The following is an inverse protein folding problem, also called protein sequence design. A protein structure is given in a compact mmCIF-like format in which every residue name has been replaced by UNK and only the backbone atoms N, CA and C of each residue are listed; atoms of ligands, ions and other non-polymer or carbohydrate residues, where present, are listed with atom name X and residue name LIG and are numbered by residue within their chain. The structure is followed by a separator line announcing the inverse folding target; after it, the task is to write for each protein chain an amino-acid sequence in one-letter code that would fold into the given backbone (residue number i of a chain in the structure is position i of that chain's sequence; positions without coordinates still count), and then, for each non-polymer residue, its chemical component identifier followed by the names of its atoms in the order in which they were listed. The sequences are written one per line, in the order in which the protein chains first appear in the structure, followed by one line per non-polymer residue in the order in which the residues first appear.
data_IF_547713624065
#
_entry.id   IF_547713624065
#
_cell.length_a   1.000
_cell.length_b   1.000
_cell.length_c   1.000
_cell.angle_alpha   90.00
_cell.angle_beta   90.00
_cell.angle_gamma   90.00
#
_symmetry.space_group_name_H-M   'P 1'
#
loop_
_entity.id
_entity.type
_entity.pdbx_description
1 polymer ?
#
# COMPACT_ATOMS: atom_id res chain seq x y z
N UNK A 1 39.34 31.27 -20.28
CA UNK A 1 38.66 30.00 -21.02
C UNK A 1 39.28 28.59 -20.13
N UNK A 2 38.30 29.16 -18.98
CA UNK A 2 38.45 27.57 -17.82
C UNK A 2 37.66 27.23 -17.30
N UNK A 3 35.99 27.91 -17.61
CA UNK A 3 34.88 27.98 -17.06
C UNK A 3 34.09 26.81 -17.48
N UNK A 4 34.16 26.64 -18.44
CA UNK A 4 33.62 25.80 -20.16
C UNK A 4 33.31 24.33 -19.04
N UNK A 5 34.65 23.84 -19.39
CA UNK A 5 35.44 22.53 -18.95
C UNK A 5 34.66 22.09 -17.52
N UNK A 6 34.27 22.92 -16.33
CA UNK A 6 34.33 22.72 -15.27
C UNK A 6 32.27 22.54 -15.16
N UNK A 7 31.92 23.37 -16.05
CA UNK A 7 29.89 23.00 -16.15
C UNK A 7 29.77 22.09 -16.69
N UNK A 8 30.30 21.36 -17.93
CA UNK A 8 30.05 20.06 -18.15
C UNK A 8 30.94 19.10 -17.52
N UNK A 9 31.81 18.81 -16.16
CA UNK A 9 32.13 18.13 -15.60
C UNK A 9 31.34 18.14 -14.58
N UNK A 10 30.69 18.93 -14.05
CA UNK A 10 29.45 18.76 -12.97
C UNK A 10 28.00 18.56 -13.67
N UNK A 11 27.72 19.02 -15.13
CA UNK A 11 26.67 18.09 -15.57
C UNK A 11 26.61 16.85 -15.80
N UNK A 12 28.15 15.87 -16.05
CA UNK A 12 28.11 14.41 -16.16
C UNK A 12 28.49 14.06 -15.03
N UNK A 13 28.24 14.24 -13.47
CA UNK A 13 28.91 14.11 -12.40
C UNK A 13 30.09 13.71 -12.19
N UNK A 14 30.72 14.17 -12.76
CA UNK A 14 32.59 14.02 -12.49
C UNK A 14 33.25 14.69 -11.73
N UNK A 15 32.64 16.16 -11.11
CA UNK A 15 32.83 16.94 -10.36
C UNK A 15 31.71 17.27 -9.06
N UNK A 16 31.90 16.61 -7.94
CA UNK A 16 31.25 17.13 -7.11
C UNK A 16 30.93 18.68 -6.93
N UNK A 17 29.43 19.77 -7.08
CA UNK A 17 29.96 20.73 -6.49
C UNK A 17 29.55 21.11 -5.19
N UNK A 18 30.77 21.52 -4.22
CA UNK A 18 30.66 21.94 -2.81
C UNK A 18 29.51 23.09 -2.48
N UNK A 19 28.75 22.90 -3.27
CA UNK A 19 27.77 24.15 -2.97
C UNK A 19 25.76 23.27 -2.90
N UNK A 20 26.07 22.16 -2.69
CA UNK A 20 24.96 21.80 -2.14
C UNK A 20 24.84 21.03 -0.82
N UNK A 21 25.23 21.35 -0.49
CA UNK A 21 25.75 21.10 1.71
C UNK A 21 25.37 21.86 2.70
N UNK A 22 23.98 22.81 2.24
CA UNK A 22 23.21 23.70 3.42
C UNK A 22 21.72 23.24 3.43
N UNK A 23 21.18 21.85 3.39
CA UNK A 23 20.09 21.90 3.90
C UNK A 23 19.72 20.11 4.60
N UNK A 24 21.05 20.11 5.36
CA UNK A 24 20.68 18.74 6.00
C UNK A 24 21.36 19.25 7.87
N UNK A 25 20.61 20.74 8.58
CA UNK A 25 20.69 20.28 9.71
C UNK A 25 19.74 19.63 10.81
N UNK A 26 19.97 18.83 10.73
CA UNK A 26 19.58 17.76 11.99
C UNK A 26 19.84 16.69 12.75
N UNK A 27 20.62 17.68 13.98
CA UNK A 27 20.52 16.89 15.27
C UNK A 27 21.55 15.80 15.30
N UNK A 28 23.18 16.02 15.31
CA UNK A 28 24.07 15.55 16.73
C UNK A 28 23.44 13.96 17.25
N UNK A 29 24.25 13.40 16.93
CA UNK A 29 24.18 11.97 18.01
C UNK A 29 26.09 11.87 17.69
N UNK A 30 27.07 12.38 18.94
CA UNK A 30 27.87 11.71 19.26
C UNK A 30 28.03 10.86 19.03
N UNK A 31 29.28 10.05 18.30
CA UNK A 31 29.58 8.75 18.45
C UNK A 31 30.63 8.66 19.26
N UNK A 32 30.48 7.61 20.45
CA UNK A 32 32.57 7.69 21.04
C UNK A 32 32.98 6.56 20.22
N UNK A 33 34.23 7.00 19.21
CA UNK A 33 35.16 6.16 18.58
C UNK A 33 35.49 4.92 19.60
N UNK A 34 35.49 3.73 19.20
CA UNK A 34 36.34 2.60 19.78
C UNK A 34 37.96 2.87 19.22
N UNK A 35 38.58 3.01 20.32
CA UNK A 35 40.03 2.42 19.84
C UNK A 35 40.87 2.61 21.11
N UNK A 36 42.19 1.78 21.11
CA UNK A 36 42.95 1.19 22.01
C UNK A 36 43.84 1.82 23.08
N UNK A 37 43.69 1.92 24.26
CA UNK A 37 44.82 0.92 24.81
C UNK A 37 44.68 0.56 26.76
N UNK A 38 45.55 -0.14 26.48
CA UNK A 38 46.03 -1.19 28.24
C UNK A 38 46.60 -0.02 29.39
N UNK A 39 46.74 -0.24 30.47
CA UNK A 39 46.99 -0.60 31.44
C UNK A 39 46.56 -0.01 32.89
N UNK A 40 46.56 -1.18 33.85
CA UNK A 40 46.70 -0.34 35.30
C UNK A 40 45.16 -0.15 36.08
N UNK A 41 44.91 -1.10 36.99
CA UNK A 41 45.01 -1.44 38.42
C UNK A 41 44.98 -0.09 38.88
N UNK A 42 43.93 0.32 39.40
CA UNK A 42 43.42 0.05 41.03
C UNK A 42 42.45 0.59 41.91
N UNK A 43 41.42 -0.11 42.45
CA UNK A 43 41.05 -0.02 43.80
C UNK A 43 40.19 1.09 44.14
N UNK A 44 38.92 0.89 43.92
CA UNK A 44 37.72 1.18 44.92
C UNK A 44 36.52 1.41 44.52
N UNK A 45 35.76 0.18 44.78
CA UNK A 45 34.87 -0.09 45.98
C UNK A 45 33.59 0.35 46.23
N UNK A 46 32.69 -0.70 45.85
CA UNK A 46 31.43 -0.68 46.72
C UNK A 46 30.34 0.15 46.55
N UNK A 47 29.09 -0.25 46.54
CA UNK A 47 27.70 0.10 46.73
C UNK A 47 26.95 0.20 45.62
N UNK A 48 25.95 -0.86 45.38
CA UNK A 48 24.93 -1.11 46.20
C UNK A 48 23.43 -0.31 45.39
N UNK A 49 22.62 -0.68 44.71
CA UNK A 49 21.21 -0.76 45.08
C UNK A 49 20.73 -1.41 43.36
N UNK A 50 19.77 -2.20 43.52
CA UNK A 50 18.81 -2.99 42.24
C UNK A 50 17.96 -2.21 42.40
N UNK A 51 17.19 -1.47 41.69
CA UNK A 51 15.86 -1.75 41.06
C UNK A 51 15.30 -2.33 40.02
N UNK A 52 14.27 -3.02 40.48
CA UNK A 52 13.66 -4.04 39.49
C UNK A 52 12.51 -3.53 38.61
N UNK A 53 12.62 -3.87 37.39
CA UNK A 53 11.35 -3.57 36.82
C UNK A 53 10.72 -4.37 36.13
N UNK A 54 10.04 -5.42 36.58
CA UNK A 54 9.50 -6.67 36.16
C UNK A 54 7.75 -5.60 35.12
N UNK A 55 8.24 -5.40 33.88
CA UNK A 55 6.96 -5.11 32.91
C UNK A 55 6.57 -6.28 32.76
N UNK A 56 6.05 -7.17 33.58
CA UNK A 56 4.94 -8.54 33.30
C UNK A 56 4.42 -8.10 32.07
N UNK A 57 4.38 -8.64 30.71
CA UNK A 57 3.31 -9.02 29.93
C UNK A 57 2.18 -10.25 30.30
N UNK A 58 1.19 -9.68 30.78
CA UNK A 58 0.22 -10.72 30.70
C UNK A 58 -0.34 -10.86 28.92
N UNK A 59 0.44 -11.98 28.91
CA UNK A 59 -0.30 -13.14 27.95
C UNK A 59 -1.31 -13.63 28.13
N UNK A 60 -2.71 -13.12 27.58
CA UNK A 60 -3.84 -13.58 28.09
C UNK A 60 -3.72 -14.93 27.23
N UNK A 61 -3.67 -15.81 27.98
CA UNK A 61 -3.80 -17.04 26.94
C UNK A 61 -5.07 -17.65 26.66
N UNK A 62 -4.80 -17.55 25.35
CA UNK A 62 -5.88 -18.01 24.57
C UNK A 62 -6.01 -19.86 24.57
N UNK A 63 -7.02 -19.86 25.32
CA UNK A 63 -7.62 -21.86 25.46
C UNK A 63 -7.58 -22.45 24.30
N UNK A 64 -7.23 -23.48 23.55
CA UNK A 64 -7.84 -24.22 23.12
C UNK A 64 -8.92 -24.61 22.85
N UNK A 65 -9.88 -24.02 21.67
CA UNK A 65 -11.54 -24.97 22.01
C UNK A 65 -11.39 -26.39 21.23
N UNK A 66 -11.25 -27.06 21.83
CA UNK A 66 -11.13 -28.57 22.01
C UNK A 66 -12.71 -28.68 22.36
N UNK A 67 -13.32 -28.59 21.37
CA UNK A 67 -15.06 -29.27 20.80
C UNK A 67 -14.79 -30.14 19.76
N UNK A 68 -15.17 -31.28 19.61
CA UNK A 68 -15.59 -32.46 18.37
C UNK A 68 -16.73 -31.97 18.63
N UNK A 69 -17.64 -30.76 17.81
CA UNK A 69 -19.13 -31.12 17.28
C UNK A 69 -19.29 -32.26 17.02
N UNK A 70 -20.41 -32.76 17.62
CA UNK A 70 -20.64 -34.43 16.79
C UNK A 70 -21.20 -34.06 15.49
N UNK A 71 -20.50 -34.69 14.60
CA UNK A 71 -21.27 -34.76 13.22
C UNK A 71 -22.68 -35.54 13.27
N UNK A 72 -23.80 -34.60 13.10
CA UNK A 72 -24.86 -36.09 12.86
C UNK A 72 -24.85 -35.88 11.79
N UNK A 73 -24.47 -37.73 11.26
CA UNK A 73 -24.72 -38.25 10.48
C UNK A 73 -26.19 -38.62 9.61
N UNK A 74 -26.27 -37.81 9.06
CA UNK A 74 -27.82 -37.61 8.33
C UNK A 74 -27.64 -39.16 7.36
N UNK A 75 -28.51 -40.29 7.79
CA UNK A 75 -28.28 -41.46 7.04
C UNK A 75 -29.14 -40.89 5.54
N UNK A 76 -29.12 -41.11 4.52
CA UNK A 76 -29.76 -40.92 3.18
C UNK A 76 -30.71 -42.17 2.75
N UNK A 77 -32.40 -41.52 3.55
CA UNK A 77 -32.92 -42.74 2.86
C UNK A 77 -33.90 -41.59 1.96
N UNK A 78 -34.36 -42.71 0.62
CA UNK A 78 -34.97 -42.45 -0.19
C UNK A 78 -34.68 -41.51 -1.75
N UNK A 79 -34.46 -42.32 -2.66
CA UNK A 79 -34.68 -41.63 -3.75
C UNK A 79 -35.60 -40.94 -4.36
N UNK A 80 -35.73 -39.78 -4.72
CA UNK A 80 -36.77 -39.13 -5.56
C UNK A 80 -36.02 -38.19 -6.81
N UNK A 81 -36.72 -39.11 -8.00
CA UNK A 81 -35.95 -38.54 -9.26
C UNK A 81 -36.43 -37.00 -9.45
N UNK A 82 -35.29 -36.25 -9.86
CA UNK A 82 -35.84 -34.69 -10.57
C UNK A 82 -35.06 -34.50 -11.74
N UNK A 83 -35.68 -33.98 -13.11
CA UNK A 83 -34.45 -33.57 -14.30
C UNK A 83 -33.52 -32.68 -14.08
N UNK A 84 -32.33 -33.08 -14.40
CA UNK A 84 -31.23 -32.00 -14.51
C UNK A 84 -31.34 -30.76 -15.34
N UNK A 85 -31.60 -29.71 -14.61
CA UNK A 85 -31.62 -28.29 -14.71
C UNK A 85 -29.73 -28.17 -14.67
N UNK A 86 -29.25 -28.27 -15.87
CA UNK A 86 -27.74 -27.94 -16.07
C UNK A 86 -27.65 -26.78 -15.57
N UNK A 87 -27.67 -25.96 -14.41
CA UNK A 87 -27.21 -24.56 -14.12
C UNK A 87 -25.83 -24.48 -14.31
N UNK A 88 -25.71 -23.84 -15.54
CA UNK A 88 -24.57 -23.60 -16.15
C UNK A 88 -23.93 -22.13 -15.03
N UNK A 89 -23.06 -23.05 -14.65
CA UNK A 89 -21.83 -22.29 -13.34
C UNK A 89 -21.83 -21.03 -14.39
N UNK A 90 -22.29 -19.91 -14.29
CA UNK A 90 -22.23 -18.82 -14.79
C UNK A 90 -21.04 -18.53 -14.69
N UNK A 91 -20.01 -18.56 -16.24
CA UNK A 91 -18.82 -17.86 -16.32
C UNK A 91 -18.77 -16.73 -15.85
N UNK A 92 -17.81 -16.19 -15.68
CA UNK A 92 -17.85 -14.38 -14.96
C UNK A 92 -18.32 -13.89 -16.22
N UNK A 93 -18.88 -13.36 -16.38
CA UNK A 93 -19.03 -12.32 -17.53
C UNK A 93 -17.82 -11.96 -17.79
N UNK A 94 -16.70 -11.75 -18.91
CA UNK A 94 -15.82 -11.15 -19.01
C UNK A 94 -16.84 -9.67 -18.84
N UNK A 95 -16.30 -8.79 -17.71
CA UNK A 95 -17.06 -7.68 -17.43
C UNK A 95 -16.76 -6.91 -18.57
N UNK A 96 -18.00 -6.28 -19.27
CA UNK A 96 -18.02 -5.47 -20.10
C UNK A 96 -17.27 -4.12 -20.19
N UNK A 97 -16.14 -4.11 -20.62
CA UNK A 97 -15.11 -3.25 -20.45
C UNK A 97 -15.73 -1.77 -21.05
N UNK A 98 -17.09 -1.41 -20.98
CA UNK A 98 -17.27 -0.19 -21.51
C UNK A 98 -17.33 0.71 -20.24
N UNK A 99 -17.74 0.33 -18.84
CA UNK A 99 -18.23 1.55 -17.90
C UNK A 99 -16.87 1.57 -16.87
N UNK A 100 -16.16 2.27 -16.62
CA UNK A 100 -15.14 3.10 -15.89
C UNK A 100 -15.85 4.05 -15.15
N UNK A 101 -15.96 4.06 -13.31
CA UNK A 101 -16.09 4.86 -12.60
C UNK A 101 -14.87 6.40 -12.34
N UNK A 102 -15.54 7.12 -12.50
CA UNK A 102 -14.64 8.35 -12.05
C UNK A 102 -15.31 8.92 -10.79
N UNK A 103 -14.37 8.86 -9.71
CA UNK A 103 -14.51 9.32 -8.62
C UNK A 103 -13.18 10.66 -8.45
N UNK A 104 -14.13 12.15 -7.77
CA UNK A 104 -13.39 12.82 -7.19
C UNK A 104 -13.48 13.51 -5.94
N UNK A 105 -12.81 12.65 -5.18
CA UNK A 105 -12.80 12.09 -3.77
C UNK A 105 -12.70 13.44 -3.39
N UNK A 106 -13.46 14.14 -1.68
CA UNK A 106 -13.08 15.38 -1.34
C UNK A 106 -12.90 15.15 0.45
N UNK A 107 -13.09 13.64 0.77
CA UNK A 107 -12.50 13.47 1.85
C UNK A 107 -12.12 12.11 2.51
N UNK A 108 -11.29 11.87 3.31
CA UNK A 108 -11.06 10.14 3.44
C UNK A 108 -12.17 9.22 3.26
N UNK A 109 -13.49 9.60 3.58
CA UNK A 109 -14.74 8.90 3.77
C UNK A 109 -15.36 7.73 2.42
N UNK A 110 -14.48 8.97 1.48
CA UNK A 110 -15.19 8.61 -0.13
C UNK A 110 -14.15 7.08 -0.53
N UNK A 111 -13.38 6.66 0.10
CA UNK A 111 -12.41 5.84 0.08
C UNK A 111 -13.77 4.44 -0.31
N UNK A 112 -14.66 4.33 1.03
CA UNK A 112 -15.49 3.82 0.84
C UNK A 112 -16.12 3.31 -0.58
N UNK A 113 -16.58 4.47 -1.03
CA UNK A 113 -17.08 4.10 -2.33
C UNK A 113 -16.26 3.39 -3.30
N UNK A 114 -15.01 4.22 -3.61
CA UNK A 114 -14.11 3.29 -4.13
C UNK A 114 -13.76 1.74 -4.04
N UNK A 115 -13.69 1.69 -2.56
CA UNK A 115 -13.78 -0.14 -2.48
C UNK A 115 -15.15 -1.13 -3.09
N UNK A 116 -16.02 -0.34 -3.16
CA UNK A 116 -17.16 -0.68 -3.60
C UNK A 116 -17.30 -1.23 -5.07
N UNK A 117 -16.61 0.21 -5.71
CA UNK A 117 -17.02 -0.15 -7.01
C UNK A 117 -15.45 -0.69 -7.64
N UNK A 118 -14.57 -0.97 -7.23
CA UNK A 118 -13.66 -1.81 -7.25
C UNK A 118 -13.76 -3.13 -6.79
N UNK A 119 -14.03 -3.75 -5.70
CA UNK A 119 -15.11 -4.57 -5.40
C UNK A 119 -16.27 -5.23 -6.38
N UNK A 120 -16.96 -4.53 -6.97
CA UNK A 120 -18.10 -5.19 -7.67
C UNK A 120 -17.57 -5.21 -9.45
N UNK A 121 -15.89 -5.51 -9.46
CA UNK A 121 -14.94 -5.34 -10.69
C UNK A 121 -14.93 -4.07 -11.54
N UNK A 122 -15.62 -2.99 -11.37
CA UNK A 122 -15.48 -2.13 -12.01
C UNK A 122 -14.30 -1.24 -11.95
N UNK A 123 -13.43 -0.91 -12.96
CA UNK A 123 -12.80 -0.09 -12.83
C UNK A 123 -12.56 1.68 -12.40
N UNK A 124 -11.56 1.61 -11.79
CA UNK A 124 -11.76 2.86 -11.01
C UNK A 124 -10.81 4.32 -11.11
N UNK A 125 -11.13 5.29 -11.50
CA UNK A 125 -10.29 6.55 -11.90
C UNK A 125 -10.42 7.32 -10.28
N UNK A 126 -9.40 7.82 -9.80
CA UNK A 126 -9.69 8.63 -8.63
C UNK A 126 -9.17 9.37 -8.81
N UNK A 127 -9.77 11.30 -9.10
CA UNK A 127 -8.37 12.35 -9.19
C UNK A 127 -8.85 12.76 -7.86
N UNK A 128 -7.77 13.19 -6.92
CA UNK A 128 -7.23 13.67 -5.62
C UNK A 128 -6.71 14.71 -6.18
N UNK A 129 -6.97 15.40 -6.95
CA UNK A 129 -6.42 17.02 -7.50
C UNK A 129 -7.42 17.95 -5.81
N UNK A 130 -8.87 17.93 -5.40
CA UNK A 130 -9.19 18.66 -4.42
C UNK A 130 -9.12 18.04 -3.19
N UNK A 131 -8.29 16.94 -3.10
CA UNK A 131 -7.55 16.75 -1.62
C UNK A 131 -6.16 17.34 -1.23
N UNK A 132 -6.43 17.67 0.20
CA UNK A 132 -5.00 17.67 0.88
C UNK A 132 -3.72 16.92 0.49
N UNK A 133 -2.18 16.69 0.99
CA UNK A 133 -1.75 16.27 0.48
C UNK A 133 -1.52 14.72 1.54
N UNK A 134 -2.40 14.96 2.51
CA UNK A 134 -2.23 13.97 4.07
C UNK A 134 -3.43 12.79 3.55
N UNK A 135 -4.56 13.69 2.86
CA UNK A 135 -5.86 12.65 2.70
C UNK A 135 -5.61 11.81 1.80
N UNK A 136 -5.45 12.99 0.47
CA UNK A 136 -4.65 11.76 -1.21
C UNK A 136 -3.66 10.80 -0.42
N UNK A 137 -2.62 10.94 0.48
CA UNK A 137 -1.80 9.60 0.65
C UNK A 137 -2.43 8.67 1.44
N UNK A 138 -3.54 9.12 2.09
CA UNK A 138 -4.46 7.98 2.97
C UNK A 138 -5.41 7.32 2.09
N UNK A 139 -6.13 7.85 1.16
CA UNK A 139 -6.36 6.99 0.23
C UNK A 139 -5.85 6.79 -0.85
N UNK A 140 -4.80 6.63 -1.33
CA UNK A 140 -3.59 6.00 -1.72
C UNK A 140 -3.34 4.88 -1.50
N UNK A 141 -2.85 4.79 -0.01
CA UNK A 141 -2.57 4.10 0.90
C UNK A 141 -3.96 2.92 1.63
N UNK A 142 -4.75 3.33 1.22
CA UNK A 142 -6.40 3.23 1.47
C UNK A 142 -6.39 1.48 -0.18
N UNK A 143 -6.37 2.56 -1.23
CA UNK A 143 -6.34 1.76 -2.68
C UNK A 143 -4.87 0.80 -2.74
N UNK A 144 -3.84 0.88 -2.65
CA UNK A 144 -2.76 0.19 -2.48
C UNK A 144 -3.58 -1.12 -1.62
N UNK A 145 -4.37 -0.65 -0.17
CA UNK A 145 -4.52 -2.19 0.21
C UNK A 145 -5.72 -3.14 -0.56
N UNK A 146 -6.25 -2.35 -0.73
CA UNK A 146 -7.28 -3.14 -2.11
C UNK A 146 -6.69 -3.89 -3.21
N UNK A 147 -5.88 -3.01 -3.73
CA UNK A 147 -5.52 -3.61 -4.93
C UNK A 147 -4.60 -4.79 -4.79
N UNK A 148 -3.50 -4.78 -3.85
CA UNK A 148 -3.06 -5.86 -3.41
C UNK A 148 -3.71 -6.85 -2.76
N UNK A 149 -4.90 -6.98 -2.41
CA UNK A 149 -5.67 -7.94 -1.36
C UNK A 149 -6.65 -8.92 -2.84
N UNK A 150 -7.34 -7.94 -3.66
CA UNK A 150 -7.95 -8.26 -4.69
C UNK A 150 -7.17 -8.36 -5.91
N UNK A 151 -5.59 -8.96 -5.83
CA UNK A 151 -4.63 -8.96 -7.28
C UNK A 151 -5.26 -7.87 -8.12
N UNK A 152 -5.50 -6.78 -8.00
CA UNK A 152 -5.47 -5.96 -9.41
C UNK A 152 -4.37 -4.83 -9.34
N UNK A 153 -4.55 -3.72 -10.58
CA UNK A 153 -3.66 -2.88 -10.24
C UNK A 153 -3.97 -1.37 -10.36
N UNK A 154 -2.92 -0.89 -9.08
CA UNK A 154 -2.90 0.79 -9.74
C UNK A 154 -1.87 1.36 -10.24
N UNK A 155 -2.81 2.67 -11.58
CA UNK A 155 -1.60 3.11 -11.73
C UNK A 155 -1.43 4.59 -12.12
N UNK A 156 -0.64 5.20 -12.11
CA UNK A 156 -0.52 6.70 -11.99
C UNK A 156 -0.87 7.57 -13.59
N UNK A 157 -2.20 7.62 -13.88
CA UNK A 157 -2.76 8.32 -15.32
C UNK A 157 -1.53 9.80 -15.16
N UNK A 158 -2.06 10.72 -14.24
CA UNK A 158 -1.58 12.08 -14.47
C UNK A 158 -1.19 12.91 -13.06
N UNK A 159 -0.54 14.05 -12.47
CA UNK A 159 -0.83 14.17 -11.33
C UNK A 159 -1.04 13.59 -10.42
N UNK A 160 -2.39 13.96 -9.75
CA UNK A 160 -3.30 13.66 -8.67
C UNK A 160 -4.16 11.85 -9.14
N UNK A 161 -4.29 11.69 -10.27
CA UNK A 161 -4.95 11.14 -10.85
C UNK A 161 -4.30 9.55 -10.86
N UNK A 162 -5.57 8.46 -10.22
CA UNK A 162 -4.95 7.04 -10.49
C UNK A 162 -6.57 6.42 -10.61
N UNK A 163 -5.93 5.26 -11.79
CA UNK A 163 -6.80 4.48 -12.25
C UNK A 163 -6.19 2.52 -11.35
N UNK A 164 -7.58 2.44 -10.99
CA UNK A 164 -7.64 0.82 -10.48
C UNK A 164 -8.26 0.56 -10.86
N UNK A 165 -7.37 -0.66 -11.58
CA UNK A 165 -8.02 -2.02 -12.35
C UNK A 165 -8.05 -3.17 -11.57
N UNK A 166 -8.81 -4.24 -11.84
CA UNK A 166 -9.20 -4.93 -11.20
C UNK A 166 -9.09 -6.68 -11.85
N UNK A 167 -8.54 -7.43 -10.86
CA UNK A 167 -7.58 -8.41 -11.08
C UNK A 167 -8.10 -9.20 -12.86
N UNK A 168 -9.61 -8.98 -13.06
CA UNK A 168 -10.33 -9.83 -14.34
C UNK A 168 -10.18 -8.48 -15.46
N UNK A 169 -9.70 -7.21 -15.09
CA UNK A 169 -9.50 -6.54 -15.99
C UNK A 169 -8.10 -6.01 -16.72
N UNK A 170 -7.70 -5.79 -17.80
CA UNK A 170 -6.95 -4.97 -18.68
C UNK A 170 -6.94 -4.64 -19.39
N UNK A 171 -7.05 -3.39 -19.09
CA UNK A 171 -7.04 -2.11 -20.04
C UNK A 171 -5.55 -1.93 -20.89
N UNK A 172 -5.75 -2.18 -21.86
CA UNK A 172 -4.62 -2.13 -22.63
C UNK A 172 -3.77 -0.65 -23.30
N UNK A 173 -2.58 -0.37 -23.35
CA UNK A 173 -2.51 0.87 -23.31
C UNK A 173 -2.84 2.01 -23.86
N UNK A 174 -2.98 1.67 -25.29
CA UNK A 174 -4.49 2.48 -25.72
C UNK A 174 -5.51 2.62 -25.20
N UNK A 175 -6.32 1.96 -24.41
CA UNK A 175 -7.69 2.19 -23.61
C UNK A 175 -7.08 3.75 -22.67
N UNK A 176 -5.72 3.26 -21.58
CA UNK A 176 -5.12 4.34 -20.47
C UNK A 176 -5.17 5.38 -21.41
N UNK A 177 -4.38 4.96 -22.55
CA UNK A 177 -4.69 6.38 -23.17
C UNK A 177 -5.03 7.65 -23.07
N UNK A 178 -6.21 6.68 -23.87
CA UNK A 178 -7.32 7.20 -24.10
C UNK A 178 -8.15 8.19 -22.60
N UNK A 179 -8.14 7.36 -21.70
CA UNK A 179 -8.97 7.51 -20.27
C UNK A 179 -7.62 8.71 -20.31
N UNK A 180 -6.70 8.67 -20.39
CA UNK A 180 -5.67 9.76 -19.74
C UNK A 180 -6.55 11.49 -20.30
N UNK A 181 -6.65 11.20 -21.79
CA UNK A 181 -7.26 12.17 -22.71
C UNK A 181 -8.78 12.40 -22.91
N UNK A 182 -9.59 11.74 -22.72
CA UNK A 182 -11.22 11.68 -22.35
C UNK A 182 -11.57 11.65 -21.60
N UNK A 183 -10.68 11.26 -20.07
CA UNK A 183 -11.60 11.41 -18.94
C UNK A 183 -12.14 12.53 -18.33
N UNK A 184 -11.42 13.75 -18.96
CA UNK A 184 -11.76 15.03 -18.80
C UNK A 184 -12.24 16.21 -19.36
N UNK A 185 -12.57 15.67 -20.66
CA UNK A 185 -13.53 17.05 -21.56
C UNK A 185 -15.24 16.10 -21.64
N UNK A 186 -15.89 14.84 -21.44
CA UNK A 186 -16.66 15.10 -22.46
C UNK A 186 -18.63 14.83 -21.26
N UNK A 187 -18.28 15.45 -19.74
CA UNK A 187 -19.30 15.57 -18.97
C UNK A 187 -19.76 16.56 -18.30
N UNK A 188 -20.13 17.73 -19.71
CA UNK A 188 -20.52 19.15 -19.20
C UNK A 188 -21.75 19.47 -20.26
#
# INVERSE_FOLDING_TARGET
MAGAMRKMAVYLGLVEDASYDEYDEYDDYEEPARESRRDRNSRRSSRDRSDEDEDAYEVRSVRPINEPRAVRTIRPDSATDRPASSGSAGRPSMGDLSRIEAIHPRSYNDARRIGEEFRAGVPVIMNLGDMDEMDAKRIIDFAAGLVYGLHGTIERITGKVFLLSPANVDLGDQARAQIAEDGFFNQS
#
